data_IF_702641051421
#
_entry.id   IF_702641051421
#
_cell.length_a   1.000
_cell.length_b   1.000
_cell.length_c   1.000
_cell.angle_alpha   90.00
_cell.angle_beta   90.00
_cell.angle_gamma   90.00
#
_symmetry.space_group_name_H-M   'P 1'
#
loop_
_entity.id
_entity.type
_entity.pdbx_description
1 polymer ?
#
# COMPACT_ATOMS: atom_id res chain seq x y z
N UNK A 1 72.88 11.11 20.91
CA UNK A 1 73.38 12.31 19.95
C UNK A 1 73.57 12.25 18.53
N UNK A 2 72.62 12.72 18.07
CA UNK A 2 73.13 13.95 16.97
C UNK A 2 73.84 12.91 15.22
N UNK A 3 73.27 13.19 14.17
CA UNK A 3 72.66 14.59 13.59
C UNK A 3 73.36 14.58 11.98
N UNK A 4 72.32 14.63 11.47
CA UNK A 4 72.88 15.01 10.19
C UNK A 4 71.86 15.81 9.15
N UNK A 5 72.59 16.61 8.14
CA UNK A 5 71.82 17.57 8.17
C UNK A 5 71.62 17.72 6.53
N UNK A 6 70.43 18.70 6.29
CA UNK A 6 69.85 19.22 5.00
C UNK A 6 71.18 19.90 4.29
N UNK A 7 71.38 19.61 2.75
CA UNK A 7 71.81 20.05 1.85
C UNK A 7 70.81 20.30 0.52
N UNK A 8 70.93 21.80 0.44
CA UNK A 8 69.95 22.08 -0.67
C UNK A 8 70.56 22.40 -2.12
N UNK A 9 70.57 22.51 -2.98
CA UNK A 9 71.49 22.71 -4.13
C UNK A 9 70.40 22.85 -5.92
N UNK A 10 69.33 23.67 -5.96
CA UNK A 10 69.05 24.89 -7.01
C UNK A 10 69.39 23.91 -8.43
N UNK A 11 68.28 24.04 -8.90
CA UNK A 11 68.41 23.74 -10.57
C UNK A 11 66.54 23.37 -11.31
N UNK A 12 66.87 25.27 -11.79
CA UNK A 12 65.38 24.96 -12.47
C UNK A 12 65.20 24.21 -13.73
N UNK A 13 63.73 23.59 -14.23
CA UNK A 13 63.30 23.45 -15.18
C UNK A 13 61.99 22.27 -15.05
N UNK A 14 60.93 22.32 -15.78
CA UNK A 14 59.93 21.84 -15.64
C UNK A 14 58.67 22.09 -15.10
N UNK A 15 58.17 23.17 -16.25
CA UNK A 15 56.53 23.41 -15.93
C UNK A 15 56.18 21.61 -15.88
N UNK A 16 54.91 21.25 -15.37
CA UNK A 16 54.69 20.04 -15.25
C UNK A 16 53.25 20.35 -16.50
N UNK A 17 53.07 19.38 -17.37
CA UNK A 17 51.90 19.49 -18.34
C UNK A 17 50.36 19.61 -17.62
N UNK A 18 49.94 20.96 -17.57
CA UNK A 18 48.71 20.31 -17.21
C UNK A 18 48.21 19.61 -18.26
N UNK A 19 47.45 18.31 -17.38
CA UNK A 19 46.63 16.93 -17.34
C UNK A 19 45.38 18.21 -18.71
N UNK A 20 45.30 17.90 -19.88
CA UNK A 20 44.30 17.91 -20.61
C UNK A 20 42.90 17.00 -19.93
N UNK A 21 41.92 18.41 -19.48
CA UNK A 21 40.44 17.77 -18.86
C UNK A 21 40.09 16.56 -20.37
N UNK A 22 40.52 15.50 -20.50
CA UNK A 22 39.73 14.85 -21.19
C UNK A 22 38.19 14.91 -21.26
N UNK A 23 37.32 15.52 -22.46
CA UNK A 23 35.75 15.12 -22.29
C UNK A 23 35.48 13.95 -21.87
N UNK A 24 35.09 13.70 -20.74
CA UNK A 24 34.49 12.75 -20.41
C UNK A 24 33.05 12.27 -21.09
N UNK A 25 33.36 11.98 -22.17
CA UNK A 25 31.77 11.60 -23.00
C UNK A 25 30.34 10.48 -22.41
N UNK A 26 29.65 11.45 -21.65
CA UNK A 26 28.76 10.70 -20.68
C UNK A 26 27.75 10.20 -22.09
N UNK A 27 27.71 8.27 -21.73
CA UNK A 27 26.86 7.59 -22.83
C UNK A 27 25.57 8.25 -22.14
N UNK A 28 24.37 8.33 -23.10
CA UNK A 28 23.15 8.38 -22.87
C UNK A 28 22.53 7.71 -21.90
N UNK A 29 22.96 6.06 -21.50
CA UNK A 29 22.83 5.36 -20.82
C UNK A 29 23.57 5.53 -19.27
N UNK A 30 24.90 6.01 -18.98
CA UNK A 30 25.45 6.86 -17.75
C UNK A 30 24.90 7.90 -17.44
N UNK A 31 23.94 8.85 -18.11
CA UNK A 31 23.20 9.85 -17.73
C UNK A 31 21.81 9.33 -17.48
N UNK A 32 20.75 8.19 -17.89
CA UNK A 32 19.80 8.12 -17.55
C UNK A 32 20.43 7.06 -16.01
N UNK A 33 21.00 6.09 -16.06
CA UNK A 33 20.97 5.93 -14.78
C UNK A 33 21.77 6.62 -13.56
N UNK A 34 22.29 8.18 -13.77
CA UNK A 34 23.08 9.10 -13.08
C UNK A 34 21.12 10.36 -12.61
N UNK A 35 20.52 9.90 -13.61
CA UNK A 35 18.97 10.64 -13.54
C UNK A 35 17.91 9.87 -13.15
N UNK A 36 18.05 8.82 -13.10
CA UNK A 36 17.07 7.81 -12.90
C UNK A 36 17.37 6.79 -11.36
N UNK A 37 18.69 7.10 -11.56
CA UNK A 37 19.07 6.47 -9.70
C UNK A 37 20.04 7.17 -9.31
N UNK A 38 19.67 8.19 -8.54
CA UNK A 38 20.58 8.93 -7.35
C UNK A 38 20.86 7.80 -6.54
N UNK A 39 22.12 7.50 -6.22
CA UNK A 39 23.24 6.31 -5.25
C UNK A 39 21.92 6.82 -4.26
N UNK A 40 20.99 6.29 -3.33
CA UNK A 40 20.47 6.43 -2.38
C UNK A 40 21.32 5.68 -1.33
N UNK A 41 22.31 5.92 -0.99
CA UNK A 41 23.12 5.52 0.30
C UNK A 41 22.10 6.71 1.70
N UNK A 42 21.00 5.81 1.38
CA UNK A 42 20.50 6.22 3.12
C UNK A 42 20.85 5.65 3.95
N UNK A 43 21.55 6.67 5.08
CA UNK A 43 22.45 6.53 5.62
C UNK A 43 21.66 5.71 6.73
N UNK A 44 21.30 4.07 6.88
CA UNK A 44 20.26 3.56 6.97
C UNK A 44 20.31 3.16 8.34
N UNK A 45 19.96 4.37 9.45
CA UNK A 45 19.45 4.40 10.71
C UNK A 45 18.04 4.49 11.42
N UNK A 46 17.58 4.90 9.76
CA UNK A 46 16.18 5.74 10.49
C UNK A 46 14.86 4.18 11.06
N UNK A 47 15.13 3.06 10.59
CA UNK A 47 14.81 1.66 11.61
C UNK A 47 15.06 1.73 12.75
N UNK A 48 16.42 2.16 12.87
CA UNK A 48 16.49 2.14 14.40
C UNK A 48 16.20 3.84 15.08
N UNK A 49 16.15 4.50 14.94
CA UNK A 49 15.55 5.90 14.96
C UNK A 49 14.15 6.07 15.53
N UNK A 50 13.47 5.06 14.59
CA UNK A 50 11.96 5.45 14.87
C UNK A 50 11.39 3.99 15.10
N UNK A 51 10.08 3.85 15.89
CA UNK A 51 9.11 3.14 15.77
C UNK A 51 8.47 2.55 14.96
N UNK A 52 8.52 1.16 14.97
CA UNK A 52 7.31 0.48 13.31
C UNK A 52 6.00 0.96 13.46
N UNK A 53 5.77 1.42 12.57
CA UNK A 53 4.76 2.40 12.58
C UNK A 53 3.75 1.36 11.97
N UNK A 54 3.83 0.11 11.04
CA UNK A 54 2.98 -0.58 10.74
C UNK A 54 1.91 -1.28 11.56
N UNK A 55 1.96 -1.21 13.13
CA UNK A 55 0.50 -1.73 13.37
C UNK A 55 -0.52 -0.56 13.59
N UNK A 56 -0.27 0.60 13.42
CA UNK A 56 -1.14 1.48 13.54
C UNK A 56 -1.95 1.77 12.30
N UNK A 57 -1.72 2.36 11.23
CA UNK A 57 -2.75 1.73 10.26
C UNK A 57 -3.81 0.46 9.69
N UNK A 58 -2.79 -0.73 10.44
CA UNK A 58 -3.24 -1.84 10.40
C UNK A 58 -4.36 -1.98 11.44
N UNK A 59 -4.48 -1.40 12.41
CA UNK A 59 -5.52 -1.43 13.46
C UNK A 59 -6.14 -0.24 12.91
N UNK A 60 -5.74 0.59 12.17
CA UNK A 60 -7.25 1.85 11.78
C UNK A 60 -7.88 0.91 10.27
N UNK A 61 -7.55 -0.18 9.64
CA UNK A 61 -7.88 -1.03 8.61
C UNK A 61 -8.93 -1.94 9.13
N UNK A 62 -8.51 -2.42 10.42
CA UNK A 62 -9.55 -3.69 10.85
C UNK A 62 -10.70 -2.65 11.73
N UNK A 63 -10.57 -1.53 12.31
CA UNK A 63 -11.49 -1.12 12.89
C UNK A 63 -12.50 -0.19 12.00
N UNK A 64 -12.22 0.18 10.55
CA UNK A 64 -12.99 0.07 9.83
C UNK A 64 -13.74 -0.95 8.98
N UNK A 65 -12.82 -1.96 8.65
CA UNK A 65 -13.50 -2.93 8.32
C UNK A 65 -14.32 -4.18 8.90
N UNK A 66 -13.60 -4.48 9.65
CA UNK A 66 -14.60 -5.41 10.96
C UNK A 66 -15.86 -4.99 10.90
N UNK A 67 -16.61 -3.76 11.57
CA UNK A 67 -17.61 -3.43 11.41
C UNK A 67 -18.92 -3.34 10.03
N UNK A 68 -17.87 -3.29 9.25
CA UNK A 68 -18.40 -3.16 7.46
C UNK A 68 -18.56 -4.32 7.36
N UNK A 69 -17.87 -5.71 7.72
CA UNK A 69 -18.27 -6.35 7.49
C UNK A 69 -19.04 -7.61 8.10
N UNK A 70 -19.65 -7.17 9.30
CA UNK A 70 -20.74 -7.58 10.20
C UNK A 70 -22.08 -6.82 9.47
N UNK A 71 -21.90 -5.61 8.94
CA UNK A 71 -22.59 -4.94 8.41
C UNK A 71 -23.51 -5.58 7.72
N UNK A 72 -22.28 -5.82 6.10
CA UNK A 72 -22.54 -6.60 4.95
C UNK A 72 -23.43 -7.91 4.62
N UNK A 73 -22.98 -8.67 6.35
CA UNK A 73 -23.52 -9.72 6.28
C UNK A 73 -24.67 -9.62 7.30
N UNK A 74 -25.51 -8.76 7.87
CA UNK A 74 -26.49 -8.65 8.36
C UNK A 74 -26.59 -8.64 9.74
N UNK A 75 -25.94 -8.75 10.46
CA UNK A 75 -25.16 -9.31 11.74
C UNK A 75 -26.11 -8.52 12.99
N UNK A 76 -26.93 -9.35 13.68
CA UNK A 76 -28.09 -8.33 14.57
C UNK A 76 -28.57 -7.33 13.82
N UNK A 77 -29.01 -7.07 12.44
CA UNK A 77 -30.24 -6.53 11.60
C UNK A 77 -28.76 -5.19 11.54
N UNK A 78 -27.62 -5.08 11.25
CA UNK A 78 -26.90 -4.46 10.85
C UNK A 78 -27.00 -4.57 9.11
N UNK A 79 -26.81 -3.54 8.85
CA UNK A 79 -26.98 -2.62 7.10
C UNK A 79 -26.41 -1.95 7.01
N UNK A 80 -26.97 -0.92 5.77
CA UNK A 80 -26.98 0.38 5.31
C UNK A 80 -25.59 0.98 4.44
N UNK A 81 -24.90 0.04 4.09
CA UNK A 81 -23.28 0.21 3.17
C UNK A 81 -22.41 0.69 4.73
N UNK A 82 -22.43 0.46 6.05
CA UNK A 82 -21.32 0.89 6.59
C UNK A 82 -21.64 2.45 6.90
N UNK A 83 -23.09 3.00 6.96
CA UNK A 83 -23.45 4.52 7.70
C UNK A 83 -23.39 4.61 8.75
N UNK A 84 -23.57 4.02 9.64
CA UNK A 84 -23.72 4.28 11.06
C UNK A 84 -22.62 4.05 11.62
N UNK A 85 -21.05 3.70 10.86
CA UNK A 85 -19.83 3.69 11.01
C UNK A 85 -18.83 4.56 10.67
N UNK A 86 -19.45 5.44 9.37
CA UNK A 86 -18.46 6.32 8.35
C UNK A 86 -17.72 7.31 9.48
N UNK A 87 -17.70 7.61 10.93
CA UNK A 87 -16.98 8.08 11.21
C UNK A 87 -15.44 6.68 11.61
N UNK A 88 -15.46 5.74 11.59
CA UNK A 88 -14.68 4.69 11.74
C UNK A 88 -13.53 4.78 10.21
N UNK A 89 -14.63 4.91 8.99
CA UNK A 89 -13.91 5.34 7.93
C UNK A 89 -13.12 6.53 7.75
N UNK A 90 -13.57 7.75 8.13
CA UNK A 90 -12.93 8.82 8.38
C UNK A 90 -11.75 8.84 9.11
N UNK A 91 -11.46 8.04 10.41
CA UNK A 91 -10.98 8.13 11.25
C UNK A 91 -9.40 7.43 11.86
N UNK A 92 -10.29 5.73 11.12
CA UNK A 92 -9.40 4.56 11.46
C UNK A 92 -9.12 4.17 10.10
N UNK A 93 -9.92 4.18 8.99
CA UNK A 93 -9.85 3.39 7.79
C UNK A 93 -8.92 4.77 7.17
N UNK A 94 -9.23 5.92 6.75
CA UNK A 94 -8.75 6.87 6.31
C UNK A 94 -7.41 7.40 6.85
N UNK A 95 -7.82 8.63 7.76
CA UNK A 95 -6.71 9.26 8.92
C UNK A 95 -5.57 8.23 9.45
N UNK A 96 -5.74 7.51 10.34
CA UNK A 96 -4.61 6.52 10.65
C UNK A 96 -3.92 5.85 9.12
N UNK A 97 -4.80 5.59 8.22
CA UNK A 97 -3.88 4.74 7.09
C UNK A 97 -2.73 5.70 6.39
N UNK A 98 -3.46 7.30 6.46
CA UNK A 98 -2.65 8.37 5.79
C UNK A 98 -1.29 8.70 6.53
N UNK A 99 -1.60 8.84 8.06
CA UNK A 99 -0.67 8.97 8.40
C UNK A 99 0.23 7.94 9.03
N UNK A 100 0.45 6.60 8.57
CA UNK A 100 0.98 5.47 8.69
C UNK A 100 1.85 5.30 7.44
N UNK A 101 0.99 5.46 5.96
CA UNK A 101 1.36 5.28 5.19
C UNK A 101 3.09 6.58 4.55
N UNK A 102 2.98 7.89 5.60
CA UNK A 102 4.03 8.99 5.47
C UNK A 102 4.72 8.58 6.19
N UNK A 103 4.51 7.74 7.87
CA UNK A 103 5.57 6.97 8.04
C UNK A 103 6.19 5.67 7.85
N UNK A 104 5.74 4.76 6.85
CA UNK A 104 6.47 3.58 6.34
C UNK A 104 7.14 4.57 4.96
N UNK A 105 6.75 5.16 4.62
CA UNK A 105 7.59 6.10 3.37
C UNK A 105 9.16 6.46 4.07
N UNK A 106 8.71 7.33 4.96
CA UNK A 106 9.84 7.95 6.39
C UNK A 106 10.92 7.05 7.00
N UNK A 107 10.72 5.70 6.74
CA UNK A 107 11.50 4.72 6.94
C UNK A 107 11.86 3.51 6.04
N UNK A 108 11.36 3.98 4.48
CA UNK A 108 11.90 3.19 3.34
C UNK A 108 11.01 1.80 2.75
N UNK A 109 10.08 1.64 3.60
CA UNK A 109 9.24 0.56 3.25
C UNK A 109 8.11 1.07 2.25
N UNK A 110 8.33 1.20 0.89
CA UNK A 110 8.17 1.43 -0.24
C UNK A 110 6.63 0.73 -0.58
N UNK A 111 6.48 -0.72 -0.11
CA UNK A 111 5.13 -1.45 -0.64
C UNK A 111 4.12 -1.26 0.29
N UNK A 112 4.54 -1.01 1.96
CA UNK A 112 3.92 -0.62 2.75
C UNK A 112 3.01 0.65 2.65
N UNK A 113 3.92 1.27 2.32
CA UNK A 113 3.74 2.94 2.28
C UNK A 113 2.47 3.53 0.98
N UNK A 114 2.84 2.27 0.43
CA UNK A 114 1.72 2.07 -1.51
C UNK A 114 0.22 1.58 -0.75
N UNK A 115 0.63 0.82 -0.30
CA UNK A 115 -1.04 -0.15 0.00
C UNK A 115 -1.54 0.55 1.12
N UNK A 116 -0.72 1.16 2.39
CA UNK A 116 -1.65 1.93 3.37
C UNK A 116 -2.46 3.04 2.23
N UNK A 117 -0.86 4.04 1.77
CA UNK A 117 -1.39 5.35 1.22
C UNK A 117 -2.87 4.95 0.32
N UNK A 118 -2.98 4.22 -0.09
CA UNK A 118 -4.44 3.74 -0.93
C UNK A 118 -5.07 3.62 -0.52
N UNK A 119 -5.43 2.63 0.45
CA UNK A 119 -6.32 2.24 1.45
C UNK A 119 -6.96 3.34 2.22
N UNK A 120 -6.18 4.63 2.85
CA UNK A 120 -6.62 5.91 3.29
C UNK A 120 -7.16 6.60 2.56
N UNK A 121 -6.77 6.71 1.51
CA UNK A 121 -7.85 7.55 0.07
C UNK A 121 -8.84 6.42 -0.01
N UNK A 122 -8.90 5.27 -0.42
CA UNK A 122 -10.17 4.83 -0.58
C UNK A 122 -11.16 4.80 0.51
N UNK A 123 -10.67 4.36 1.63
CA UNK A 123 -11.76 4.76 2.93
C UNK A 123 -12.35 6.11 3.31
N UNK A 124 -11.55 7.15 3.24
CA UNK A 124 -11.59 8.44 3.04
C UNK A 124 -12.82 9.22 1.82
N UNK A 125 -12.57 8.25 0.54
CA UNK A 125 -13.62 8.48 -0.53
C UNK A 125 -14.70 8.43 -0.39
N UNK A 126 -14.77 6.79 0.25
CA UNK A 126 -16.20 5.93 0.41
C UNK A 126 -16.53 6.91 1.66
N UNK A 127 -15.83 6.92 2.71
CA UNK A 127 -17.00 7.83 3.38
C UNK A 127 -17.50 9.19 2.99
N UNK A 128 -16.76 9.64 2.33
CA UNK A 128 -17.37 10.84 1.72
C UNK A 128 -18.79 10.70 0.68
N UNK A 129 -18.20 9.36 -0.36
CA UNK A 129 -20.01 9.38 -0.88
C UNK A 129 -20.62 8.72 0.35
N UNK A 130 -20.69 7.99 1.09
CA UNK A 130 -21.53 7.84 2.05
C UNK A 130 -22.34 9.03 2.73
N UNK A 131 -21.45 10.13 3.19
CA UNK A 131 -21.63 10.93 4.44
C UNK A 131 -22.89 12.08 3.42
N UNK A 132 -24.26 11.76 3.88
CA UNK A 132 -25.08 13.10 4.03
C UNK A 132 -24.87 14.07 3.11
N UNK A 133 -24.17 14.87 3.86
CA UNK A 133 -23.57 16.54 3.66
C UNK A 133 -22.76 16.40 2.22
N UNK A 134 -22.73 15.28 1.68
CA UNK A 134 -21.91 15.49 0.24
C UNK A 134 -22.98 15.17 -0.60
N UNK A 135 -23.96 14.60 -0.61
CA UNK A 135 -24.96 14.02 -0.74
C UNK A 135 -24.38 13.84 -2.77
N UNK A 136 -23.83 12.56 -2.67
CA UNK A 136 -23.40 12.11 -3.84
C UNK A 136 -24.54 11.95 -4.73
N UNK A 137 -25.53 11.09 -4.18
CA UNK A 137 -26.55 10.28 -4.78
C UNK A 137 -27.60 10.96 -5.56
N UNK A 138 -27.66 12.69 -4.77
CA UNK A 138 -28.31 13.54 -5.65
C UNK A 138 -28.24 13.89 -6.93
N UNK A 139 -27.01 13.87 -6.73
CA UNK A 139 -26.34 14.34 -8.22
C UNK A 139 -27.26 13.55 -9.69
N UNK A 140 -27.07 12.39 -9.41
CA UNK A 140 -27.59 11.15 -10.40
C UNK A 140 -29.56 11.23 -10.49
N UNK A 141 -30.06 11.99 -9.48
CA UNK A 141 -31.40 12.14 -9.19
C UNK A 141 -31.80 13.87 -9.57
N UNK A 142 -31.11 14.54 -9.70
CA UNK A 142 -31.49 15.89 -9.33
C UNK A 142 -32.48 15.94 -10.94
N UNK A 143 -33.58 17.20 -10.78
CA UNK A 143 -34.52 17.30 -11.77
C UNK A 143 -35.42 15.70 -12.11
N UNK A 144 -35.19 14.68 -11.22
CA UNK A 144 -36.25 13.36 -11.29
C UNK A 144 -37.43 14.01 -10.88
N UNK A 145 -38.72 13.75 -11.70
CA UNK A 145 -40.34 14.15 -11.74
C UNK A 145 -40.84 13.21 -11.04
N UNK A 146 -40.69 12.03 -11.63
CA UNK A 146 -40.64 10.30 -11.55
C UNK A 146 -40.80 9.33 -10.65
N UNK A 147 -40.80 8.55 -9.81
CA UNK A 147 -40.46 7.70 -9.51
C UNK A 147 -39.64 6.41 -10.09
N UNK A 148 -40.00 6.44 -11.39
CA UNK A 148 -39.01 6.03 -12.05
C UNK A 148 -37.37 6.80 -12.77
N UNK A 149 -37.70 7.53 -12.84
CA UNK A 149 -36.45 8.63 -13.05
C UNK A 149 -35.64 8.63 -11.91
N UNK A 150 -36.23 8.94 -10.53
CA UNK A 150 -35.58 8.38 -9.15
C UNK A 150 -34.79 7.23 -9.20
N UNK A 151 -35.85 5.86 -9.72
CA UNK A 151 -34.81 4.85 -9.80
C UNK A 151 -34.06 4.96 -10.37
N UNK A 152 -33.83 5.06 -12.01
CA UNK A 152 -32.95 4.70 -13.20
C UNK A 152 -31.47 6.04 -12.70
N UNK A 153 -31.78 6.87 -11.78
CA UNK A 153 -30.55 7.90 -10.88
C UNK A 153 -29.65 7.35 -9.95
N UNK A 154 -30.59 6.44 -9.36
CA UNK A 154 -30.32 5.58 -8.29
C UNK A 154 -29.64 4.41 -9.00
N UNK A 155 -29.74 3.79 -9.87
CA UNK A 155 -29.66 2.76 -10.40
C UNK A 155 -28.02 2.95 -11.17
N UNK A 156 -28.11 4.38 -11.72
CA UNK A 156 -26.35 4.94 -12.30
C UNK A 156 -25.53 5.51 -11.26
N UNK A 157 -25.74 5.55 -10.27
CA UNK A 157 -25.16 6.36 -9.09
C UNK A 157 -24.68 4.34 -8.31
N UNK A 158 -25.63 3.79 -8.09
CA UNK A 158 -24.62 2.44 -7.98
C UNK A 158 -23.77 1.87 -9.02
N UNK A 159 -24.66 1.95 -10.40
CA UNK A 159 -23.25 1.22 -11.30
C UNK A 159 -21.84 1.76 -11.30
N UNK A 160 -22.28 3.45 -11.31
CA UNK A 160 -21.32 4.02 -10.75
C UNK A 160 -20.28 3.42 -10.00
N UNK A 161 -20.83 3.87 -9.13
CA UNK A 161 -20.17 2.98 -7.37
C UNK A 161 -19.33 1.99 -7.54
N UNK A 162 -20.06 0.90 -8.33
CA UNK A 162 -19.02 -0.43 -8.49
C UNK A 162 -18.08 -0.51 -9.46
N UNK A 163 -17.68 0.36 -10.22
CA UNK A 163 -16.86 0.85 -11.27
C UNK A 163 -15.53 1.18 -9.95
N UNK A 164 -15.69 2.28 -9.15
CA UNK A 164 -14.45 2.49 -7.96
C UNK A 164 -14.20 1.03 -7.45
N UNK A 165 -15.23 0.38 -6.52
CA UNK A 165 -14.72 -0.98 -6.07
C UNK A 165 -14.00 -1.97 -7.19
N UNK A 166 -14.20 -2.07 -8.20
CA UNK A 166 -13.74 -2.64 -9.33
C UNK A 166 -12.38 -2.59 -9.35
N UNK A 167 -12.15 -1.02 -9.67
CA UNK A 167 -10.47 -0.54 -9.90
C UNK A 167 -9.89 -0.71 -9.08
N UNK A 168 -10.29 -0.68 -7.68
CA UNK A 168 -9.82 -1.00 -6.33
C UNK A 168 -9.46 -2.40 -6.17
N UNK A 169 -10.60 -3.32 -6.71
CA UNK A 169 -9.84 -4.31 -6.07
C UNK A 169 -8.96 -4.80 -7.47
N UNK A 170 -8.98 -4.31 -8.92
CA UNK A 170 -7.57 -4.84 -9.66
C UNK A 170 -6.42 -3.91 -9.02
N UNK A 171 -6.17 -2.92 -7.90
CA UNK A 171 -5.14 -2.52 -7.17
C UNK A 171 -4.58 -3.70 -6.37
N UNK A 172 -5.80 -3.85 -6.14
CA UNK A 172 -5.49 -5.68 -4.36
C UNK A 172 -4.94 -6.15 -4.96
N UNK A 173 -5.86 -6.63 -6.43
CA UNK A 173 -4.67 -8.01 -7.06
C UNK A 173 -3.59 -7.82 -7.38
N UNK A 174 -2.94 -6.42 -7.78
CA UNK A 174 -1.34 -6.40 -7.70
C UNK A 174 -0.87 -6.43 -6.51
N UNK A 175 -1.05 -5.68 -5.41
CA UNK A 175 -0.92 -6.21 -4.05
C UNK A 175 -0.99 -7.65 -3.93
N UNK A 176 -1.98 -8.50 -4.19
CA UNK A 176 -1.94 -9.97 -3.62
C UNK A 176 -0.59 -10.68 -4.42
N UNK A 177 -0.37 -10.18 -5.88
CA UNK A 177 0.68 -10.59 -6.68
C UNK A 177 2.20 -10.44 -5.66
N UNK A 178 2.46 -8.90 -5.49
CA UNK A 178 3.16 -8.80 -4.74
C UNK A 178 3.68 -9.26 -3.32
N UNK A 179 2.37 -9.59 -2.66
CA UNK A 179 2.18 -9.95 -1.62
C UNK A 179 3.20 -11.54 -1.11
N UNK A 180 3.43 -12.14 -2.45
CA UNK A 180 3.86 -13.35 -2.84
C UNK A 180 5.22 -13.91 -2.02
N UNK A 181 5.68 -12.65 -1.60
CA UNK A 181 7.16 -12.73 -1.34
C UNK A 181 7.56 -11.99 0.32
N UNK A 182 6.10 -11.66 0.80
CA UNK A 182 6.11 -11.54 2.40
C UNK A 182 5.65 -12.48 3.05
N UNK A 183 4.47 -12.66 3.75
CA UNK A 183 4.36 -13.58 4.44
C UNK A 183 2.86 -14.42 4.17
N UNK A 184 2.52 -15.46 4.54
CA UNK A 184 1.24 -15.75 4.20
C UNK A 184 -0.13 -15.34 4.99
N UNK A 185 0.00 -14.37 6.06
CA UNK A 185 -1.03 -14.25 6.97
C UNK A 185 -1.33 -12.45 5.61
N UNK A 186 0.27 -12.02 5.39
CA UNK A 186 -0.58 -10.54 4.25
C UNK A 186 -0.63 -11.17 2.90
N UNK A 187 -0.68 -12.57 2.71
CA UNK A 187 -0.94 -13.16 1.33
C UNK A 187 -2.55 -13.21 1.35
N UNK A 188 -2.84 -14.19 2.58
CA UNK A 188 -4.45 -14.10 2.46
C UNK A 188 -5.10 -12.87 2.50
N UNK A 189 -4.58 -11.53 3.51
CA UNK A 189 -5.35 -11.01 3.89
C UNK A 189 -5.52 -10.28 1.99
N UNK A 190 -4.63 -9.86 1.38
CA UNK A 190 -5.02 -9.67 -0.33
C UNK A 190 -5.93 -10.40 -0.92
N UNK A 191 -5.57 -11.74 -0.74
CA UNK A 191 -6.77 -12.74 -1.27
C UNK A 191 -7.84 -12.28 -1.34
N UNK A 192 -8.67 -12.58 0.20
CA UNK A 192 -9.65 -12.75 0.25
C UNK A 192 -10.59 -11.14 0.62
N UNK A 193 -9.78 -10.15 0.61
CA UNK A 193 -10.05 -8.55 0.28
C UNK A 193 -9.85 -8.44 -0.72
N UNK A 194 -8.94 -8.87 -1.83
CA UNK A 194 -9.54 -8.92 -3.52
C UNK A 194 -10.93 -9.24 -4.14
N UNK A 195 -10.92 -10.76 -3.40
CA UNK A 195 -12.10 -11.61 -3.70
C UNK A 195 -13.49 -10.80 -3.10
N UNK A 196 -13.63 -9.88 -2.22
CA UNK A 196 -14.21 -9.47 -1.29
C UNK A 196 -14.83 -7.95 -2.01
N UNK A 197 -13.99 -7.08 -2.64
CA UNK A 197 -14.66 -6.20 -3.55
C UNK A 197 -14.90 -6.52 -4.95
N UNK A 198 -13.88 -7.78 -5.47
CA UNK A 198 -14.45 -8.06 -6.99
C UNK A 198 -16.41 -8.07 -6.38
N UNK A 199 -16.59 -9.09 -5.28
CA UNK A 199 -17.97 -9.41 -5.24
C UNK A 199 -18.79 -8.36 -4.97
N UNK A 200 -18.40 -7.24 -4.13
CA UNK A 200 -19.25 -6.23 -3.60
C UNK A 200 -19.17 -5.42 -4.86
N UNK A 201 -18.62 -5.02 -5.91
CA UNK A 201 -18.73 -4.33 -7.55
C UNK A 201 -19.82 -4.92 -8.19
N UNK A 202 -19.87 -6.53 -8.02
CA UNK A 202 -20.81 -7.28 -8.25
C UNK A 202 -22.57 -7.10 -7.77
N UNK A 203 -22.57 -6.96 -6.57
CA UNK A 203 -23.15 -6.73 -5.64
C UNK A 203 -24.13 -5.19 -6.06
N UNK A 204 -23.08 -4.30 -6.25
CA UNK A 204 -23.64 -2.60 -6.50
C UNK A 204 -24.46 -2.69 -7.98
N UNK A 205 -23.54 -3.88 -8.91
CA UNK A 205 -24.63 -3.89 -10.28
C UNK A 205 -25.72 -4.70 -10.47
N UNK A 206 -25.65 -5.62 -10.04
CA UNK A 206 -27.03 -6.21 -9.15
C UNK A 206 -28.24 -5.38 -8.85
N UNK A 207 -28.20 -4.41 -8.34
CA UNK A 207 -28.67 -3.31 -7.57
C UNK A 207 -29.24 -2.46 -8.53
N UNK A 208 -27.88 -2.28 -9.10
CA UNK A 208 -28.76 -1.19 -10.52
C UNK A 208 -29.32 -1.61 -11.45
N UNK A 209 -29.33 -3.34 -11.76
CA UNK A 209 -30.38 -4.03 -12.74
C UNK A 209 -32.05 -4.18 -11.86
N UNK A 210 -31.57 -3.68 -10.31
CA UNK A 210 -32.60 -4.13 -10.08
C UNK A 210 -33.15 -5.30 -9.07
N UNK A 211 -32.28 -6.80 -9.14
CA UNK A 211 -32.33 -7.44 -8.59
C UNK A 211 -31.91 -7.76 -7.11
N UNK A 212 -32.90 -7.22 -6.56
CA UNK A 212 -32.27 -7.19 -4.91
C UNK A 212 -32.35 -8.38 -4.57
N UNK A 213 -32.49 -9.85 -4.76
CA UNK A 213 -32.27 -11.04 -4.44
C UNK A 213 -30.71 -11.19 -4.83
N UNK A 214 -29.97 -10.99 -5.86
CA UNK A 214 -28.41 -11.33 -6.16
C UNK A 214 -27.75 -10.61 -5.40
N UNK A 215 -28.55 -9.24 -5.28
CA UNK A 215 -27.48 -7.81 -4.95
C UNK A 215 -27.42 -8.42 -3.35
N UNK A 216 -28.37 -8.73 -2.27
CA UNK A 216 -28.23 -9.52 -0.77
C UNK A 216 -27.49 -10.63 -0.69
N UNK A 217 -27.32 -11.42 -1.76
CA UNK A 217 -26.84 -12.97 -1.62
C UNK A 217 -25.17 -12.25 -1.97
N UNK A 218 -24.98 -11.50 -2.64
CA UNK A 218 -23.54 -10.48 -3.06
C UNK A 218 -23.00 -10.16 -2.25
N UNK A 219 -23.79 -9.07 -1.59
CA UNK A 219 -23.36 -8.10 -0.45
C UNK A 219 -23.38 -9.30 0.91
N UNK A 220 -23.79 -10.29 1.50
CA UNK A 220 -23.66 -11.14 2.04
C UNK A 220 -22.04 -11.48 2.09
N UNK A 221 -21.88 -12.14 0.71
CA UNK A 221 -20.59 -12.58 0.19
C UNK A 221 -19.24 -12.08 0.51
N UNK A 222 -19.62 -11.38 -0.03
CA UNK A 222 -18.55 -9.87 0.67
C UNK A 222 -18.64 -9.77 1.94
N UNK A 223 -19.35 -9.35 2.98
CA UNK A 223 -19.28 -9.22 3.75
C UNK A 223 -18.19 -10.70 4.51
N UNK A 224 -18.50 -11.59 3.69
CA UNK A 224 -18.06 -12.91 4.86
C UNK A 224 -16.58 -13.13 4.43
N UNK A 225 -16.04 -12.80 2.88
CA UNK A 225 -14.93 -12.42 2.78
C UNK A 225 -13.91 -11.07 3.23
N UNK A 226 -14.55 -10.21 3.69
CA UNK A 226 -14.27 -8.93 4.54
C UNK A 226 -14.01 -9.53 5.68
N UNK A 227 -14.48 -10.21 6.36
CA UNK A 227 -14.67 -10.63 7.79
C UNK A 227 -13.29 -11.44 7.74
N UNK A 228 -12.90 -12.57 6.76
CA UNK A 228 -12.11 -13.45 6.90
C UNK A 228 -10.92 -12.84 6.77
N UNK A 229 -10.49 -11.64 5.55
CA UNK A 229 -9.36 -11.08 6.06
C UNK A 229 -8.92 -10.31 7.13
N UNK A 230 -10.39 -9.98 7.56
CA UNK A 230 -10.27 -9.06 8.97
C UNK A 230 -9.42 -9.87 10.21
N UNK A 231 -10.28 -11.67 10.31
CA UNK A 231 -9.49 -12.58 11.03
C UNK A 231 -7.81 -12.33 10.91
N UNK A 232 -7.21 -12.94 9.62
CA UNK A 232 -5.72 -12.72 9.16
C UNK A 232 -5.09 -11.61 9.98
N UNK A 233 -5.89 -10.21 9.60
CA UNK A 233 -5.29 -8.73 10.15
C UNK A 233 -5.36 -8.74 11.50
N UNK A 234 -6.30 -8.92 12.12
CA UNK A 234 -6.24 -9.59 13.74
C UNK A 234 -5.27 -10.47 14.09
N UNK A 235 -5.16 -11.01 13.55
CA UNK A 235 -3.93 -12.23 14.06
C UNK A 235 -2.89 -11.48 14.00
N UNK A 236 -2.53 -10.53 12.43
CA UNK A 236 -0.94 -9.54 12.11
C UNK A 236 -1.08 -8.79 13.11
N UNK A 237 -2.12 -8.14 13.48
CA UNK A 237 -2.09 -6.91 14.21
C UNK A 237 -1.23 -7.10 15.64
N UNK A 238 -1.82 -8.82 16.28
CA UNK A 238 -1.69 -9.09 17.55
C UNK A 238 -0.17 -9.57 17.59
N UNK A 239 0.12 -10.22 16.51
CA UNK A 239 1.47 -10.98 16.68
C UNK A 239 2.27 -9.17 16.52
N UNK A 240 2.33 -8.48 15.87
CA UNK A 240 3.16 -7.13 15.68
C UNK A 240 3.43 -6.80 16.93
N UNK A 241 1.40 -6.54 17.92
CA UNK A 241 2.06 -6.03 19.08
C UNK A 241 2.51 -7.10 20.28
N UNK A 242 2.68 -8.05 19.98
CA UNK A 242 3.24 -8.64 21.10
C UNK A 242 4.36 -8.89 20.76
N UNK A 243 5.07 -8.49 19.31
CA UNK A 243 6.43 -8.07 19.21
C UNK A 243 6.68 -6.64 19.52
N UNK A 244 6.17 -6.26 19.84
CA UNK A 244 6.32 -4.66 20.34
C UNK A 244 6.49 -4.45 22.06
N UNK A 245 6.06 -5.41 22.60
CA UNK A 245 6.27 -5.61 24.03
C UNK A 245 7.40 -6.86 24.43
N UNK A 246 7.98 -6.94 23.57
CA UNK A 246 8.93 -8.15 23.70
C UNK A 246 8.41 -9.20 24.41
N UNK A 247 7.11 -10.02 24.21
CA UNK A 247 5.83 -10.83 24.69
C UNK A 247 6.93 -12.02 23.98
N UNK A 248 6.77 -13.31 24.77
CA UNK A 248 7.62 -14.51 24.83
C UNK A 248 6.64 -15.24 23.82
N UNK A 249 5.90 -14.80 23.53
CA UNK A 249 5.10 -16.16 22.16
C UNK A 249 5.39 -15.32 21.15
N UNK A 250 6.11 -15.77 20.17
CA UNK A 250 6.07 -15.22 18.59
C UNK A 250 5.02 -16.24 17.74
N UNK A 251 4.31 -15.62 17.13
CA UNK A 251 2.79 -16.12 16.48
C UNK A 251 3.79 -16.09 15.22
N UNK A 252 3.31 -17.69 14.27
CA UNK A 252 3.86 -17.40 13.00
C UNK A 252 3.32 -16.78 11.93
N UNK A 253 3.70 -16.03 11.18
CA UNK A 253 3.27 -15.56 9.93
C UNK A 253 3.71 -16.26 8.23
N UNK A 254 4.36 -16.72 8.68
CA UNK A 254 5.18 -18.00 7.36
C UNK A 254 5.46 -16.97 6.43
N UNK A 255 6.83 -17.24 6.42
CA UNK A 255 7.82 -16.07 4.94
C UNK A 255 7.64 -17.16 4.31
N UNK A 256 6.96 -16.62 3.20
CA UNK A 256 7.39 -16.65 2.03
C UNK A 256 7.99 -16.80 0.74
N UNK A 257 8.92 -15.57 1.66
CA UNK A 257 10.05 -14.95 0.61
C UNK A 257 11.03 -15.78 -0.23
N UNK A 258 11.45 -17.09 0.55
CA UNK A 258 12.19 -18.36 0.22
C UNK A 258 11.23 -19.03 -1.00
N UNK A 259 10.44 -19.29 -0.63
CA UNK A 259 9.59 -20.75 -1.71
C UNK A 259 9.03 -20.61 -2.94
N UNK A 260 8.41 -19.52 -3.15
CA UNK A 260 7.44 -18.98 -4.49
C UNK A 260 8.29 -18.47 -5.56
N UNK A 261 8.92 -17.85 -5.30
CA UNK A 261 10.20 -17.18 -6.50
C UNK A 261 11.43 -16.89 -5.78
N UNK A 262 12.28 -16.85 -6.26
CA UNK A 262 13.99 -17.09 -6.08
C UNK A 262 14.07 -15.89 -6.37
N UNK A 263 14.76 -15.31 -5.51
CA UNK A 263 15.42 -13.76 -5.49
C UNK A 263 16.01 -14.25 -7.50
N UNK A 264 15.90 -12.84 -8.10
CA UNK A 264 16.51 -12.64 -9.36
C UNK A 264 18.11 -12.12 -9.04
N UNK A 265 18.90 -13.47 -9.59
CA UNK A 265 20.20 -13.73 -9.22
C UNK A 265 21.01 -12.10 -9.01
N UNK A 266 21.18 -11.69 -7.97
CA UNK A 266 22.09 -10.18 -7.71
C UNK A 266 23.53 -10.44 -9.37
N UNK A 267 23.04 -9.32 -10.21
CA UNK A 267 23.71 -9.56 -11.19
C UNK A 267 25.16 -9.26 -10.71
N UNK A 268 26.47 -10.36 -10.67
CA UNK A 268 28.01 -10.35 -10.33
C UNK A 268 28.42 -8.52 -10.47
N UNK A 269 28.53 -7.96 -9.85
CA UNK A 269 29.35 -7.00 -9.72
C UNK A 269 30.71 -7.68 -10.86
N UNK A 270 30.96 -6.20 -11.77
CA UNK A 270 31.75 -6.52 -12.66
C UNK A 270 32.94 -6.05 -11.93
N UNK A 271 33.80 -6.76 -11.18
CA UNK A 271 34.97 -6.26 -10.09
C UNK A 271 36.07 -6.44 -11.13
N UNK A 272 36.67 -5.28 -11.02
CA UNK A 272 37.90 -4.91 -11.82
C UNK A 272 39.24 -6.26 -12.19
N UNK A 273 38.85 -6.31 -13.58
CA UNK A 273 40.06 -6.83 -14.24
C UNK A 273 40.84 -6.13 -14.83
N UNK A 274 41.84 -5.66 -14.20
CA UNK A 274 42.98 -5.22 -14.90
C UNK A 274 43.96 -4.56 -13.67
N UNK A 275 44.80 -5.64 -13.43
CA UNK A 275 46.62 -5.41 -13.03
C UNK A 275 47.13 -6.67 -13.83
N UNK A 276 48.68 -6.35 -14.17
CA UNK A 276 48.96 -7.19 -14.80
C UNK A 276 49.17 -6.84 -16.49
N UNK A 277 49.65 -6.23 -17.45
CA UNK A 277 51.07 -5.65 -17.28
C UNK A 277 51.74 -4.41 -17.97
#
# INVERSE_FOLDING_TARGET
>A
MSGEAYTNGNGVNGLAPLHSISSVTISNEMFEKLYLNPANKVKGELRRTFANPTPLPLLGFLIASTPLAAALMGWRGAGGGGAATIGTFYFFGGMLQIIGSILEWIIGNTFIYIVFGSFGAFWLAFAATLTPMYNAEAAFTAGATTAAEKAKGVASFQSSLAFFLLFMGLVVFMYLICSLRTNFVFFCIFLFLDIALFVLAGAYWKAAEGDVQAFHRLEITSGAFVFVFCVFGWYLLFAQLLETVDFPLDLPVGDLSGRILTSRAKKPDIESKHHTE
#
